data_IF_618530700187
#
_entry.id   IF_618530700187
#
_cell.length_a   1.000
_cell.length_b   1.000
_cell.length_c   1.000
_cell.angle_alpha   90.00
_cell.angle_beta   90.00
_cell.angle_gamma   90.00
#
_symmetry.space_group_name_H-M   'P 1'
#
loop_
_entity.id
_entity.type
_entity.pdbx_description
1 polymer ?
#
# COMPACT_ATOMS: atom_id res chain seq x y z
N UNK A 1 7.83 22.29 -6.28
CA UNK A 1 7.25 21.79 -5.71
C UNK A 1 6.08 21.35 -7.25
N UNK A 2 5.47 19.89 -7.36
CA UNK A 2 4.66 19.14 -8.32
C UNK A 2 3.24 19.20 -7.76
N UNK A 3 2.47 19.86 -8.70
CA UNK A 3 0.96 19.21 -8.55
C UNK A 3 0.53 18.09 -8.70
N UNK A 4 -0.43 17.27 -7.69
CA UNK A 4 -1.10 16.03 -7.36
C UNK A 4 -2.56 16.21 -7.41
N UNK A 5 -2.96 15.26 -8.29
CA UNK A 5 -4.60 15.13 -8.08
C UNK A 5 -4.66 13.49 -7.43
N UNK A 6 -5.32 13.71 -6.53
CA UNK A 6 -6.31 11.71 -6.14
C UNK A 6 -7.27 11.95 -7.20
N UNK A 7 -7.38 10.47 -7.77
CA UNK A 7 -8.23 10.04 -8.29
C UNK A 7 -9.19 9.08 -7.10
N UNK A 8 -10.21 9.34 -6.56
CA UNK A 8 -10.92 8.10 -5.39
C UNK A 8 -10.90 8.61 -4.16
N UNK A 9 -11.37 9.21 -3.45
CA UNK A 9 -11.45 9.98 -2.31
C UNK A 9 -11.83 8.71 -1.16
N UNK A 10 -11.81 7.24 -1.16
CA UNK A 10 -11.85 6.33 -0.37
C UNK A 10 -10.82 6.39 0.89
N UNK A 11 -10.95 4.97 1.60
CA UNK A 11 -9.66 4.69 2.76
C UNK A 11 -8.03 5.03 2.23
N UNK A 12 -7.74 5.01 0.83
CA UNK A 12 -6.59 5.24 1.01
C UNK A 12 -6.24 6.41 0.52
N UNK A 13 -6.94 7.01 -0.97
CA UNK A 13 -6.90 8.83 -1.01
C UNK A 13 -6.92 9.92 0.26
N UNK A 14 -8.42 9.20 1.17
CA UNK A 14 -7.90 10.08 2.43
C UNK A 14 -7.03 9.96 3.52
N UNK A 15 -5.90 8.92 3.56
CA UNK A 15 -4.94 8.40 4.28
C UNK A 15 -3.84 9.54 3.46
N UNK A 16 -3.91 9.02 2.18
CA UNK A 16 -2.75 9.71 1.65
C UNK A 16 -2.59 11.65 1.90
N UNK A 17 -3.72 12.00 1.83
CA UNK A 17 -3.85 13.31 2.33
C UNK A 17 -3.97 13.82 3.43
N UNK A 18 -4.21 12.87 4.82
CA UNK A 18 -3.91 13.13 5.94
C UNK A 18 -2.46 13.19 6.21
N UNK A 19 -1.56 11.88 5.81
CA UNK A 19 0.00 12.07 5.94
C UNK A 19 0.49 13.67 5.34
N UNK A 20 -0.02 14.11 4.20
CA UNK A 20 0.26 14.96 3.71
C UNK A 20 0.28 16.40 4.62
N UNK A 21 -0.95 16.22 5.08
CA UNK A 21 -0.65 17.32 6.05
C UNK A 21 -0.58 17.09 7.20
N UNK A 22 -0.82 16.23 8.24
CA UNK A 22 -0.01 16.08 9.20
C UNK A 22 1.43 15.94 9.02
N UNK A 23 2.08 15.87 8.09
CA UNK A 23 3.56 16.00 8.08
C UNK A 23 3.91 17.43 7.57
N UNK A 24 3.17 18.35 6.85
CA UNK A 24 3.28 18.99 6.82
C UNK A 24 3.89 19.51 5.13
N UNK A 25 3.73 18.32 4.56
CA UNK A 25 4.72 17.92 3.42
C UNK A 25 4.60 19.10 2.23
N UNK A 26 5.76 19.32 1.47
CA UNK A 26 5.69 20.23 0.33
C UNK A 26 4.69 19.34 -0.75
N UNK A 27 3.97 18.92 -0.93
CA UNK A 27 3.54 17.91 -2.07
C UNK A 27 2.32 19.10 -1.94
N UNK A 28 1.72 19.17 -3.32
CA UNK A 28 0.78 20.42 -2.94
C UNK A 28 -0.77 19.83 -4.26
N UNK A 29 -1.44 18.86 -3.43
CA UNK A 29 -2.52 18.58 -3.82
C UNK A 29 -3.26 19.34 -4.24
N UNK A 30 -3.70 19.69 -5.55
CA UNK A 30 -4.01 20.33 -6.04
C UNK A 30 -5.89 20.04 -6.40
N UNK A 31 -6.18 18.96 -6.84
CA UNK A 31 -7.20 18.25 -6.70
C UNK A 31 -7.72 16.85 -6.70
N UNK A 32 -8.97 16.98 -5.99
CA UNK A 32 -9.85 15.75 -5.83
C UNK A 32 -11.13 14.83 -6.39
N UNK A 33 -10.83 14.18 -6.86
CA UNK A 33 -12.16 13.67 -7.34
C UNK A 33 -12.57 12.14 -7.21
N UNK A 34 -13.85 12.50 -6.85
CA UNK A 34 -14.82 11.69 -6.26
C UNK A 34 -16.25 11.88 -6.64
N UNK A 35 -16.85 10.82 -6.49
CA UNK A 35 -18.42 10.83 -7.24
C UNK A 35 -19.54 11.06 -5.55
N UNK A 36 -18.94 10.73 -4.92
CA UNK A 36 -19.40 11.23 -3.29
C UNK A 36 -19.47 12.80 -3.43
N UNK A 37 -20.76 13.10 -2.10
CA UNK A 37 -21.09 14.22 -1.90
C UNK A 37 -19.99 15.34 -1.09
N UNK A 38 -19.74 16.06 -1.31
CA UNK A 38 -18.57 16.86 -0.91
C UNK A 38 -18.49 17.03 0.63
N UNK A 39 -19.63 17.17 1.12
CA UNK A 39 -19.16 17.83 2.83
C UNK A 39 -19.33 16.16 3.52
N UNK A 40 -19.92 15.33 2.60
CA UNK A 40 -19.67 14.25 3.17
C UNK A 40 -17.98 13.22 3.47
N UNK A 41 -17.34 13.66 2.11
CA UNK A 41 -16.22 13.38 1.69
C UNK A 41 -15.06 14.09 2.72
N UNK A 42 -15.39 15.58 3.13
CA UNK A 42 -14.79 16.22 3.92
C UNK A 42 -15.48 15.96 5.76
N UNK A 43 -16.06 15.74 5.82
CA UNK A 43 -16.66 14.50 7.42
C UNK A 43 -15.97 13.25 7.38
N UNK A 44 -15.69 12.79 6.69
CA UNK A 44 -15.11 11.37 6.58
C UNK A 44 -13.19 11.68 6.30
N UNK A 45 -12.74 12.83 6.13
CA UNK A 45 -11.41 13.36 5.96
C UNK A 45 -11.26 13.29 7.80
N UNK A 46 -12.12 14.61 8.03
CA UNK A 46 -12.29 15.06 9.88
C UNK A 46 -12.35 13.96 10.77
N UNK A 47 -13.31 12.68 10.20
CA UNK A 47 -13.29 11.69 11.32
C UNK A 47 -13.52 10.34 10.40
N UNK A 48 -12.27 9.75 11.74
CA UNK A 48 -12.33 8.14 10.66
C UNK A 48 -11.97 7.08 11.60
N UNK A 49 -12.40 5.88 12.04
CA UNK A 49 -12.92 5.18 12.84
C UNK A 49 -11.79 4.12 13.19
N UNK A 50 -11.08 4.48 12.28
CA UNK A 50 -9.73 3.57 12.71
C UNK A 50 -8.29 4.94 13.28
N UNK A 51 -8.14 5.66 11.97
CA UNK A 51 -7.54 6.64 12.34
C UNK A 51 -7.32 7.94 13.59
N UNK A 52 -8.66 7.85 13.92
CA UNK A 52 -8.99 8.74 14.46
C UNK A 52 -9.36 10.33 13.87
N UNK A 53 -9.39 11.50 14.58
CA UNK A 53 -9.89 12.48 14.17
C UNK A 53 -8.67 13.04 13.97
N UNK A 54 -8.46 13.91 12.72
CA UNK A 54 -7.47 14.71 11.99
C UNK A 54 -7.44 15.88 12.47
N UNK A 55 -5.82 16.26 13.37
CA UNK A 55 -5.63 17.56 13.90
C UNK A 55 -5.16 18.83 13.33
N UNK A 56 -7.06 18.83 12.00
CA UNK A 56 -7.15 19.96 11.14
C UNK A 56 -8.12 20.54 10.97
N UNK A 57 -7.93 21.88 10.56
CA UNK A 57 -9.61 22.29 10.32
C UNK A 57 -9.92 21.71 8.77
N UNK A 58 -11.17 21.45 8.84
CA UNK A 58 -11.45 21.07 7.02
C UNK A 58 -12.69 21.32 6.83
N UNK A 59 -13.11 21.90 6.15
CA UNK A 59 -14.45 22.48 5.85
C UNK A 59 -14.43 22.08 4.20
N UNK A 60 -15.81 22.84 3.52
CA UNK A 60 -16.15 22.49 2.23
C UNK A 60 -16.37 24.36 1.90
N UNK A 61 -16.13 24.59 0.67
CA UNK A 61 -16.53 26.09 0.36
C UNK A 61 -17.30 25.77 -0.68
N UNK A 62 -18.29 25.81 -1.39
CA UNK A 62 -18.98 25.18 -3.36
C UNK A 62 -18.31 24.07 -3.47
N UNK A 63 -17.34 24.12 -4.60
CA UNK A 63 -16.58 23.33 -4.99
C UNK A 63 -14.90 22.41 -4.46
N UNK A 64 -14.67 23.48 -3.24
CA UNK A 64 -13.51 23.52 -3.08
C UNK A 64 -13.70 22.72 -1.20
N UNK A 65 -12.43 22.02 -1.27
CA UNK A 65 -12.07 21.31 0.30
C UNK A 65 -11.03 22.02 0.89
N UNK A 66 -11.33 22.51 1.90
CA UNK A 66 -10.13 23.35 2.61
C UNK A 66 -9.91 22.76 3.82
N UNK A 67 -8.13 22.98 4.26
CA UNK A 67 -8.01 21.98 5.00
C UNK A 67 -6.99 22.70 5.27
N UNK A 68 -6.69 23.39 6.87
CA UNK A 68 -6.32 24.76 7.61
C UNK A 68 -6.15 25.80 5.98
N UNK A 69 -5.15 26.15 6.29
CA UNK A 69 -4.41 27.68 4.83
C UNK A 69 -4.87 26.34 3.07
N UNK A 70 -4.49 25.18 2.75
CA UNK A 70 -4.47 24.65 1.81
C UNK A 70 -5.87 24.97 1.09
N UNK A 71 -6.20 24.58 -0.12
CA UNK A 71 -7.54 24.92 -1.11
C UNK A 71 -7.64 23.95 -1.82
N UNK A 72 -8.38 23.24 -1.98
CA UNK A 72 -8.24 22.02 -2.89
C UNK A 72 -9.06 21.62 -3.84
N UNK A 73 -9.52 21.81 -5.18
CA UNK A 73 -10.69 21.44 -6.02
C UNK A 73 -11.10 20.05 -6.07
N UNK A 74 -12.47 20.09 -5.55
CA UNK A 74 -13.39 18.98 -5.86
C UNK A 74 -13.73 18.80 -7.05
N UNK A 75 -13.88 17.85 -7.83
CA UNK A 75 -14.65 17.52 -8.99
C UNK A 75 -15.49 16.04 -8.58
N UNK A 76 -16.67 15.83 -9.54
CA UNK A 76 -17.64 14.63 -9.81
C UNK A 76 -17.44 14.06 -11.10
N UNK A 77 -16.49 14.19 -11.35
CA UNK A 77 -16.15 13.08 -12.98
C UNK A 77 -16.07 11.62 -12.83
N UNK A 78 -16.89 11.41 -13.74
CA UNK A 78 -16.80 9.62 -14.02
C UNK A 78 -15.94 8.92 -14.98
N UNK A 79 -15.74 9.89 -15.75
CA UNK A 79 -14.29 9.07 -17.19
C UNK A 79 -13.29 9.83 -16.63
N UNK A 80 -12.01 9.24 -16.06
CA UNK A 80 -11.05 9.91 -16.56
C UNK A 80 -10.37 10.86 -17.68
N UNK A 81 -10.88 10.50 -18.69
CA UNK A 81 -10.46 11.01 -20.10
C UNK A 81 -11.31 12.70 -19.93
N UNK A 82 -12.06 12.97 -18.71
CA UNK A 82 -12.69 14.51 -18.77
C UNK A 82 -12.29 15.10 -17.91
N UNK A 83 -11.31 14.78 -16.97
CA UNK A 83 -10.74 15.11 -16.03
C UNK A 83 -10.00 16.44 -16.21
N UNK A 84 -10.32 17.27 -15.72
CA UNK A 84 -9.46 18.75 -16.03
C UNK A 84 -8.00 18.55 -15.90
N UNK A 85 -7.12 17.99 -15.69
CA UNK A 85 -5.71 17.63 -15.49
C UNK A 85 -4.84 18.51 -15.72
N UNK A 86 -5.00 19.05 -17.43
CA UNK A 86 -3.82 19.58 -18.06
C UNK A 86 -3.91 21.13 -17.96
N UNK A 87 -5.83 21.49 -16.85
CA UNK A 87 -6.08 23.01 -16.89
C UNK A 87 -5.58 23.22 -15.58
N UNK A 88 -5.13 22.38 -14.52
CA UNK A 88 -4.83 22.83 -13.40
C UNK A 88 -3.23 22.11 -13.01
N UNK A 89 -2.46 21.80 -14.34
CA UNK A 89 -0.63 21.29 -14.24
C UNK A 89 -0.96 20.32 -13.53
N UNK A 90 -1.04 19.39 -13.66
CA UNK A 90 -1.20 18.36 -12.68
C UNK A 90 -0.10 17.19 -13.05
N UNK A 91 0.61 17.25 -12.13
CA UNK A 91 1.97 16.58 -12.60
C UNK A 91 1.95 14.72 -12.35
N UNK A 92 1.52 14.89 -11.37
CA UNK A 92 0.94 12.99 -10.40
C UNK A 92 -0.12 12.56 -10.45
N UNK A 93 -1.25 12.26 -11.02
CA UNK A 93 -2.16 11.40 -10.41
C UNK A 93 -2.16 10.12 -9.87
N UNK A 94 -2.31 10.62 -8.66
CA UNK A 94 -3.20 9.22 -7.61
C UNK A 94 -4.29 8.70 -8.06
N UNK A 95 -4.31 7.42 -8.86
CA UNK A 95 -5.11 6.62 -9.33
C UNK A 95 -5.56 5.46 -7.79
N UNK A 96 -6.71 5.97 -7.06
CA UNK A 96 -7.14 4.99 -5.81
C UNK A 96 -8.60 4.94 -5.34
N UNK A 97 -9.39 4.71 -7.02
CA UNK A 97 -10.68 4.40 -6.73
C UNK A 97 -10.48 2.95 -7.28
N UNK A 98 -9.53 1.88 -7.15
CA UNK A 98 -9.61 0.77 -7.57
C UNK A 98 -10.02 0.33 -8.68
N UNK A 99 -10.92 1.03 -9.84
CA UNK A 99 -11.42 0.20 -10.66
C UNK A 99 -10.96 0.89 -11.91
N UNK A 100 -10.11 1.59 -12.25
CA UNK A 100 -9.05 1.43 -13.17
C UNK A 100 -7.53 1.06 -13.02
N UNK A 101 -7.46 -0.03 -13.76
CA UNK A 101 -6.24 -0.83 -13.31
C UNK A 101 -5.70 -1.19 -14.29
N UNK A 102 -6.16 -1.15 -15.82
CA UNK A 102 -4.89 -1.51 -16.63
C UNK A 102 -4.70 -0.41 -17.61
N UNK A 103 -3.74 -0.86 -18.60
CA UNK A 103 -2.97 0.75 -19.37
C UNK A 103 -3.98 0.98 -19.95
N UNK A 104 -5.17 1.07 -20.38
CA UNK A 104 -6.29 1.56 -21.55
C UNK A 104 -6.60 2.66 -20.10
N UNK A 105 -7.45 2.34 -19.35
CA UNK A 105 -7.76 2.87 -18.14
C UNK A 105 -7.30 3.83 -17.57
N UNK A 106 -5.69 3.78 -17.57
CA UNK A 106 -4.89 4.78 -16.65
C UNK A 106 -4.25 5.69 -17.83
N UNK A 107 -4.01 5.33 -18.93
CA UNK A 107 -3.83 6.27 -20.04
C UNK A 107 -4.79 7.50 -19.76
N UNK A 108 -6.30 7.37 -19.43
CA UNK A 108 -6.97 8.19 -20.21
C UNK A 108 -6.46 9.34 -18.90
N UNK A 109 -5.82 9.30 -18.07
CA UNK A 109 -5.70 10.18 -17.47
C UNK A 109 -3.88 11.17 -17.97
N UNK A 110 -3.53 10.31 -18.60
CA UNK A 110 -2.72 10.97 -19.45
C UNK A 110 -3.06 11.81 -20.58
N UNK A 111 -3.87 11.00 -20.88
CA UNK A 111 -4.69 11.81 -22.01
C UNK A 111 -5.59 12.92 -21.85
N UNK A 112 -5.87 13.25 -20.51
CA UNK A 112 -6.57 14.54 -19.83
C UNK A 112 -5.13 15.41 -19.64
N UNK A 113 -4.32 15.41 -19.26
CA UNK A 113 -3.54 16.07 -19.41
C UNK A 113 -2.29 15.86 -18.51
N UNK A 114 -2.63 15.21 -17.85
CA UNK A 114 -1.21 14.40 -16.20
C UNK A 114 -0.10 14.13 -16.75
N UNK A 115 1.04 14.71 -16.15
CA UNK A 115 2.12 13.92 -16.68
C UNK A 115 2.88 12.37 -15.93
N UNK A 116 2.35 12.26 -15.15
CA UNK A 116 2.22 10.44 -14.72
C UNK A 116 0.91 9.86 -13.60
N UNK A 117 1.02 9.03 -13.99
CA UNK A 117 -0.17 7.97 -13.15
C UNK A 117 0.67 7.11 -12.07
N UNK A 118 0.19 7.26 -10.96
CA UNK A 118 0.93 6.38 -9.79
C UNK A 118 -0.52 5.56 -9.57
N UNK A 119 -0.67 4.17 -9.43
CA UNK A 119 -1.84 3.25 -9.43
C UNK A 119 -1.36 3.09 -7.59
N UNK A 120 -2.68 2.64 -7.31
CA UNK A 120 -2.60 2.46 -5.42
C UNK A 120 -2.91 0.50 -5.50
N UNK A 121 -2.61 0.12 -6.63
CA UNK A 121 -3.43 -1.44 -6.78
C UNK A 121 -2.70 -1.96 -7.53
N UNK A 122 -2.22 -3.58 -7.32
CA UNK A 122 -1.79 -4.38 -8.28
C UNK A 122 -2.24 -3.60 -9.76
N UNK A 123 -1.75 -3.50 -11.12
CA UNK A 123 -2.03 -3.44 -12.57
C UNK A 123 -2.90 -4.94 -12.94
N UNK A 124 -3.32 -4.76 -13.72
CA UNK A 124 -4.24 -5.97 -14.48
C UNK A 124 -3.66 -6.55 -15.59
N UNK A 125 -2.83 -5.86 -16.10
CA UNK A 125 -1.44 -5.37 -17.10
C UNK A 125 -0.34 -5.00 -17.11
N UNK A 126 0.43 -5.04 -18.59
CA UNK A 126 1.37 -4.63 -18.63
C UNK A 126 1.71 -3.09 -17.99
N UNK A 127 2.66 -2.55 -17.23
CA UNK A 127 2.38 -0.69 -17.08
C UNK A 127 4.14 -0.69 -17.22
N UNK A 128 4.53 0.52 -17.24
CA UNK A 128 6.28 1.68 -16.99
C UNK A 128 6.86 0.42 -15.98
N UNK A 129 6.06 0.67 -14.77
CA UNK A 129 6.69 -0.03 -13.67
C UNK A 129 5.96 -0.49 -12.51
N UNK A 130 6.33 -1.54 -11.63
CA UNK A 130 5.91 -1.82 -10.67
C UNK A 130 6.88 -1.45 -9.40
N UNK A 131 6.52 -0.63 -8.08
CA UNK A 131 7.76 -0.37 -8.00
C UNK A 131 7.36 -0.65 -5.97
N UNK A 132 8.46 -1.16 -5.46
CA UNK A 132 8.43 -1.67 -3.84
C UNK A 132 9.46 -0.77 -3.22
N UNK A 133 9.32 0.44 -2.52
CA UNK A 133 10.21 0.92 -1.96
C UNK A 133 10.88 0.46 -0.87
N UNK A 134 12.45 0.73 -1.03
CA UNK A 134 13.46 -0.26 -0.58
C UNK A 134 13.62 -1.31 -1.11
N UNK A 135 13.40 -1.99 -2.00
CA UNK A 135 13.45 -3.41 -2.90
C UNK A 135 14.03 -3.07 -4.10
N UNK A 136 12.93 -2.20 -4.72
CA UNK A 136 13.36 -1.77 -6.66
C UNK A 136 13.23 -1.01 -6.69
N UNK A 137 13.85 0.23 -6.11
CA UNK A 137 13.91 2.00 -6.61
C UNK A 137 14.17 1.98 -7.43
N UNK A 138 15.94 1.43 -7.83
CA UNK A 138 16.26 1.54 -9.15
C UNK A 138 15.57 0.74 -10.78
N UNK A 139 14.27 0.64 -10.33
CA UNK A 139 14.10 0.00 -11.77
C UNK A 139 13.04 1.37 -12.07
N UNK A 140 13.07 2.54 -11.18
CA UNK A 140 11.84 3.48 -11.67
C UNK A 140 12.97 4.56 -12.65
N UNK A 141 12.20 4.77 -14.02
CA UNK A 141 13.11 5.81 -14.52
C UNK A 141 12.56 6.88 -14.69
N UNK A 142 12.83 7.84 -15.64
CA UNK A 142 12.34 9.40 -14.99
C UNK A 142 11.30 9.02 -16.47
N UNK A 143 11.48 8.41 -17.60
CA UNK A 143 10.37 7.96 -18.58
C UNK A 143 9.33 7.41 -18.39
N UNK A 144 9.46 7.04 -16.76
CA UNK A 144 7.88 5.80 -16.75
C UNK A 144 6.90 6.52 -16.38
N UNK A 145 5.42 6.58 -16.94
CA UNK A 145 4.17 7.82 -16.94
C UNK A 145 3.27 6.72 -16.09
N UNK A 146 3.37 5.43 -15.84
CA UNK A 146 2.51 4.67 -15.37
C UNK A 146 3.05 4.01 -14.48
N UNK A 147 2.68 4.00 -13.45
CA UNK A 147 3.85 3.41 -12.15
C UNK A 147 2.77 3.25 -10.93
N UNK A 148 2.83 1.41 -10.56
CA UNK A 148 2.26 1.45 -9.11
C UNK A 148 2.90 0.84 -8.47
N UNK A 149 2.61 1.66 -7.11
CA UNK A 149 2.69 0.84 -5.96
C UNK A 149 2.77 -0.78 -5.22
N UNK A 150 2.46 -1.25 -6.06
CA UNK A 150 1.76 -3.09 -5.55
C UNK A 150 0.67 -3.09 -4.76
N UNK A 151 0.85 -3.82 -4.02
CA UNK A 151 -0.29 -3.83 -2.83
C UNK A 151 0.08 -4.05 -1.56
N UNK A 152 -0.45 -3.53 -0.75
CA UNK A 152 -0.13 -3.48 0.92
C UNK A 152 0.70 -4.63 1.65
N UNK A 153 0.10 -5.89 1.28
CA UNK A 153 0.75 -7.23 1.44
C UNK A 153 2.36 -7.22 0.88
N UNK A 154 2.15 -6.59 -0.58
CA UNK A 154 3.91 -6.45 -1.36
C UNK A 154 4.74 -6.19 -0.74
N UNK A 155 4.45 -4.83 -0.33
CA UNK A 155 4.79 -3.76 0.44
C UNK A 155 5.36 -4.10 1.77
N UNK A 156 4.80 -4.86 2.11
CA UNK A 156 5.34 -6.17 3.58
C UNK A 156 6.04 -7.35 3.58
N UNK A 157 6.00 -7.64 2.51
CA UNK A 157 6.61 -9.11 2.23
C UNK A 157 8.18 -9.00 1.53
N UNK A 158 7.43 -7.93 0.50
CA UNK A 158 9.06 -7.58 0.13
C UNK A 158 10.24 -7.39 0.48
N UNK A 159 10.01 -6.30 0.92
CA UNK A 159 11.43 -6.38 2.10
C UNK A 159 12.24 -7.67 2.84
N UNK A 160 10.97 -8.18 3.30
CA UNK A 160 11.41 -9.27 4.25
C UNK A 160 11.98 -10.60 3.47
N UNK A 161 11.27 -10.73 2.42
CA UNK A 161 12.00 -11.79 0.99
C UNK A 161 13.14 -11.38 0.72
N UNK A 162 13.10 -9.89 0.46
CA UNK A 162 14.71 -9.31 -0.01
C UNK A 162 16.31 -10.14 1.11
N UNK A 163 15.66 -9.56 2.16
CA UNK A 163 16.47 -9.86 3.65
C UNK A 163 17.05 -11.31 3.56
N UNK A 164 15.87 -11.88 3.63
CA UNK A 164 16.30 -13.68 3.90
C UNK A 164 16.96 -13.91 2.35
N UNK A 165 16.65 -13.90 1.40
CA UNK A 165 16.98 -14.08 -0.21
C UNK A 165 18.64 -13.56 -0.21
N UNK A 166 19.15 -12.22 0.30
CA UNK A 166 20.41 -11.87 0.02
C UNK A 166 21.39 -12.50 1.11
N UNK A 167 20.94 -12.68 2.41
CA UNK A 167 21.53 -13.08 2.99
C UNK A 167 21.96 -15.01 3.07
N UNK A 168 20.94 -15.27 3.04
CA UNK A 168 20.69 -16.69 3.22
C UNK A 168 20.03 -17.63 1.59
N UNK A 169 19.33 -16.75 1.38
CA UNK A 169 19.16 -17.69 -0.44
C UNK A 169 17.70 -18.16 -0.28
N UNK A 170 16.76 -17.57 -0.60
CA UNK A 170 15.01 -18.81 -0.74
C UNK A 170 15.01 -19.87 -1.87
N UNK A 171 15.08 -20.98 -1.25
CA UNK A 171 14.90 -22.11 -1.96
C UNK A 171 13.40 -21.91 -2.61
N UNK A 172 12.34 -22.27 -1.96
CA UNK A 172 11.12 -22.36 -2.23
C UNK A 172 10.20 -21.21 -0.42
N UNK A 173 9.28 -20.63 -0.54
CA UNK A 173 8.52 -20.76 0.18
C UNK A 173 6.53 -20.44 0.00
N UNK A 174 5.81 -20.34 1.11
CA UNK A 174 4.56 -20.57 1.14
C UNK A 174 3.97 -19.02 2.45
N UNK A 175 3.50 -18.33 2.07
CA UNK A 175 3.18 -17.12 2.83
C UNK A 175 1.38 -17.68 3.07
N UNK A 176 1.12 -16.93 4.05
CA UNK A 176 -0.26 -17.10 4.53
C UNK A 176 -0.63 -15.16 5.38
N UNK A 177 -1.17 -14.49 4.60
CA UNK A 177 -1.20 -12.93 5.01
C UNK A 177 -3.05 -13.23 5.63
N UNK A 178 -2.91 -12.83 7.02
CA UNK A 178 -4.07 -13.07 7.63
C UNK A 178 -4.20 -11.03 7.71
N UNK A 179 -5.42 -10.74 6.63
CA UNK A 179 -5.83 -8.82 6.49
C UNK A 179 -7.04 -9.00 7.03
N UNK A 180 -6.77 -7.91 7.33
CA UNK A 180 -7.70 -6.61 8.15
C UNK A 180 -9.14 -7.41 7.06
N UNK A 181 -10.16 -6.62 7.08
CA UNK A 181 -11.18 -6.67 6.05
C UNK A 181 -11.51 -5.59 5.15
N UNK A 182 -11.91 -5.05 3.78
CA UNK A 182 -11.69 -3.66 3.08
C UNK A 182 -12.70 -4.00 2.56
N UNK A 183 -13.29 -2.79 2.05
CA UNK A 183 -14.42 -2.24 0.61
C UNK A 183 -14.84 -3.23 0.09
N UNK A 184 -13.91 -4.31 -0.06
CA UNK A 184 -14.14 -5.42 -1.10
C UNK A 184 -15.22 -6.44 -0.62
N UNK A 185 -15.00 -6.39 0.78
CA UNK A 185 -16.08 -7.18 1.82
C UNK A 185 -17.29 -6.62 2.17
N UNK A 186 -18.34 -7.21 2.40
CA UNK A 186 -19.79 -6.84 2.71
C UNK A 186 -19.83 -6.70 4.31
N UNK A 187 -20.59 -5.89 5.18
CA UNK A 187 -21.37 -6.19 6.40
C UNK A 187 -22.33 -7.43 6.86
N UNK A 188 -22.74 -7.76 5.65
CA UNK A 188 -24.08 -9.23 5.85
C UNK A 188 -23.74 -9.46 4.64
N UNK A 189 -24.34 -11.04 4.30
CA UNK A 189 -24.44 -11.39 3.33
C UNK A 189 -24.17 -11.04 1.75
N UNK A 190 -23.84 -10.85 0.51
CA UNK A 190 -24.04 -10.26 -0.79
C UNK A 190 -23.52 -11.01 -2.18
N UNK A 191 -24.23 -11.06 -2.84
CA UNK A 191 -23.60 -11.13 -3.90
C UNK A 191 -22.24 -11.15 -4.49
N UNK A 192 -21.43 -11.58 -4.90
CA UNK A 192 -19.79 -11.75 -4.76
C UNK A 192 -18.94 -12.65 -5.42
N UNK A 193 -18.26 -12.47 -6.77
CA UNK A 193 -17.55 -13.23 -7.29
C UNK A 193 -17.34 -14.34 -6.68
N UNK A 194 -16.00 -14.64 -6.15
CA UNK A 194 -15.64 -15.23 -3.97
C UNK A 194 -16.85 -15.50 -3.58
N UNK A 195 -17.49 -16.41 -3.36
CA UNK A 195 -18.19 -16.93 -2.59
C UNK A 195 -18.18 -16.50 -0.91
N UNK A 196 -16.95 -16.65 -0.46
CA UNK A 196 -16.67 -16.88 0.27
C UNK A 196 -16.52 -15.43 1.01
N UNK A 197 -16.08 -14.21 -0.05
CA UNK A 197 -15.87 -12.75 0.36
C UNK A 197 -17.55 -12.11 0.60
N UNK A 198 -18.51 -12.75 0.11
CA UNK A 198 -19.73 -12.48 -0.59
C UNK A 198 -20.36 -12.61 1.11
N UNK A 199 -19.68 -13.38 2.01
CA UNK A 199 -20.44 -13.36 3.86
C UNK A 199 -19.64 -12.66 4.48
N UNK A 200 -20.56 -12.23 5.43
CA UNK A 200 -20.04 -11.15 6.46
C UNK A 200 -18.66 -11.16 7.10
N UNK A 201 -18.23 -9.88 6.86
CA UNK A 201 -16.61 -9.64 7.06
C UNK A 201 -16.18 -9.44 8.72
N UNK A 202 -17.12 -9.21 9.34
CA UNK A 202 -17.31 -9.01 10.79
C UNK A 202 -17.35 -10.26 11.93
N UNK A 203 -17.48 -11.31 11.31
CA UNK A 203 -18.46 -12.54 11.83
C UNK A 203 -17.32 -13.86 11.18
N UNK A 204 -16.59 -13.44 10.16
CA UNK A 204 -15.93 -14.49 9.49
C UNK A 204 -14.45 -14.92 9.48
N UNK A 205 -13.76 -15.79 9.78
CA UNK A 205 -12.57 -15.93 8.87
C UNK A 205 -12.43 -16.48 7.53
N UNK A 206 -12.52 -15.67 6.76
CA UNK A 206 -12.72 -16.12 5.08
C UNK A 206 -11.42 -16.13 4.24
N UNK A 207 -11.19 -17.79 4.04
CA UNK A 207 -10.21 -17.64 3.12
C UNK A 207 -10.28 -17.27 1.82
N UNK A 208 -9.14 -17.05 1.20
CA UNK A 208 -8.99 -16.56 -0.07
C UNK A 208 -8.07 -16.25 -0.58
N UNK A 209 -8.06 -16.05 -2.45
CA UNK A 209 -6.76 -16.12 -3.17
C UNK A 209 -6.35 -15.01 -2.97
N UNK A 210 -4.59 -14.64 -2.87
CA UNK A 210 -4.00 -13.37 -3.01
C UNK A 210 -2.76 -14.03 -4.05
N UNK A 211 -2.52 -12.40 -4.98
CA UNK A 211 -1.46 -12.78 -6.00
C UNK A 211 -0.19 -11.79 -5.25
N UNK A 212 -0.54 -11.26 -3.78
CA UNK A 212 0.78 -10.68 -3.54
C UNK A 212 2.07 -11.24 -3.23
N UNK A 213 1.78 -12.87 -3.14
CA UNK A 213 3.34 -13.78 -3.13
C UNK A 213 4.14 -14.29 -4.35
N UNK A 214 3.09 -14.22 -5.62
CA UNK A 214 3.22 -14.10 -6.93
C UNK A 214 3.82 -12.65 -7.43
N UNK A 215 3.66 -11.50 -6.53
CA UNK A 215 3.81 -10.10 -7.01
C UNK A 215 5.44 -9.79 -6.66
N UNK A 216 5.67 -10.76 -5.78
CA UNK A 216 7.14 -10.51 -5.06
C UNK A 216 7.92 -10.54 -6.15
N UNK A 217 8.12 -11.53 -7.02
CA UNK A 217 8.42 -11.99 -8.43
C UNK A 217 8.63 -10.94 -9.40
N UNK A 218 7.95 -10.14 -9.72
CA UNK A 218 8.14 -8.82 -10.63
C UNK A 218 8.66 -7.77 -9.86
N UNK A 219 9.20 -7.76 -8.52
CA UNK A 219 10.09 -6.49 -7.93
C UNK A 219 11.44 -7.62 -7.36
N UNK A 220 11.65 -8.98 -7.05
CA UNK A 220 12.92 -9.42 -6.68
C UNK A 220 12.43 -11.00 -7.83
N UNK A 221 13.00 -10.37 -9.05
CA UNK A 221 13.02 -11.78 -10.25
C UNK A 221 13.28 -12.75 -9.73
N UNK A 222 14.64 -12.86 -8.70
CA UNK A 222 14.95 -13.80 -8.43
C UNK A 222 14.30 -15.21 -7.79
N UNK A 223 13.30 -14.58 -7.08
CA UNK A 223 12.28 -14.63 -6.29
C UNK A 223 10.79 -15.24 -7.18
N UNK A 224 11.12 -15.10 -8.44
CA UNK A 224 9.91 -15.62 -9.28
C UNK A 224 9.74 -17.01 -9.32
N UNK A 225 8.34 -17.53 -9.17
CA UNK A 225 7.96 -19.14 -8.93
C UNK A 225 8.65 -19.62 -7.51
N UNK A 226 9.43 -19.00 -6.94
CA UNK A 226 9.93 -19.76 -5.84
C UNK A 226 8.86 -19.61 -4.32
N UNK A 227 7.80 -18.21 -4.36
CA UNK A 227 6.98 -17.93 -3.05
C UNK A 227 5.76 -18.09 -3.94
N UNK A 228 4.30 -18.51 -3.04
CA UNK A 228 3.23 -18.75 -3.48
C UNK A 228 2.70 -18.28 -1.78
N UNK A 229 1.37 -18.52 -2.17
CA UNK A 229 0.45 -17.99 -0.73
C UNK A 229 -0.89 -17.91 -0.66
N UNK A 230 -1.99 -17.89 0.09
CA UNK A 230 -3.51 -17.37 0.20
C UNK A 230 -3.31 -16.19 1.19
N UNK A 231 -4.49 -16.06 1.23
CA UNK A 231 -5.46 -14.59 2.25
C UNK A 231 -6.43 -15.19 3.22
N UNK A 232 -6.20 -14.72 4.36
CA UNK A 232 -7.15 -14.98 4.78
C UNK A 232 -7.72 -13.50 5.72
N UNK A 233 -8.90 -13.23 5.40
CA UNK A 233 -9.78 -12.27 6.20
C UNK A 233 -10.10 -12.36 7.51
N UNK A 234 -10.10 -11.07 8.13
CA UNK A 234 -10.69 -11.56 9.44
C UNK A 234 -11.51 -10.28 10.16
N UNK A 235 -12.02 -10.43 10.85
CA UNK A 235 -12.73 -9.33 11.52
C UNK A 235 -12.30 -8.10 12.63
N UNK A 236 -11.42 -7.69 11.77
CA UNK A 236 -10.00 -6.85 12.22
C UNK A 236 -10.30 -5.61 11.23
N UNK A 237 -10.54 -4.39 11.39
CA UNK A 237 -10.76 -3.08 10.39
C UNK A 237 -9.49 -2.90 10.26
N UNK A 238 -8.43 -2.86 10.27
CA UNK A 238 -6.83 -2.43 10.00
C UNK A 238 -6.05 -3.65 11.25
N UNK A 239 -4.73 -3.28 10.39
CA UNK A 239 -3.98 -4.07 11.28
C UNK A 239 -3.62 -5.95 10.72
N UNK A 240 -2.81 -6.08 9.61
CA UNK A 240 -2.78 -7.27 9.01
C UNK A 240 -1.34 -7.80 9.25
N UNK A 241 -1.00 -8.96 9.02
CA UNK A 241 0.04 -9.83 9.29
C UNK A 241 0.30 -10.74 7.84
N UNK A 242 1.64 -10.77 8.16
CA UNK A 242 2.37 -11.91 7.02
C UNK A 242 2.93 -12.72 7.77
N UNK A 243 2.72 -14.14 7.42
CA UNK A 243 3.25 -15.35 8.21
C UNK A 243 3.53 -15.77 6.61
N UNK A 244 5.47 -15.96 6.63
CA UNK A 244 5.61 -16.46 6.08
C UNK A 244 6.50 -17.71 6.59
N UNK A 245 6.40 -18.65 5.54
CA UNK A 245 8.15 -19.72 5.52
C UNK A 245 8.09 -20.27 4.83
N UNK A 246 9.93 -20.05 4.54
CA UNK A 246 10.73 -20.53 3.55
C UNK A 246 11.65 -21.48 4.04
N UNK A 247 12.47 -21.93 3.10
CA UNK A 247 13.18 -22.84 3.11
C UNK A 247 14.21 -22.61 2.23
N UNK A 248 15.48 -22.00 3.40
CA UNK A 248 17.03 -21.09 2.68
C UNK A 248 17.75 -22.23 2.28
N UNK A 249 18.66 -21.71 1.57
CA UNK A 249 19.79 -22.51 0.83
C UNK A 249 20.92 -23.00 2.14
N UNK A 250 20.94 -21.68 2.93
CA UNK A 250 22.09 -21.94 4.23
C UNK A 250 21.40 -22.34 5.33
N UNK A 251 22.26 -22.85 6.52
CA UNK A 251 21.28 -23.36 7.50
C UNK A 251 21.89 -22.40 8.27
N UNK A 252 21.15 -21.73 9.56
CA UNK A 252 21.20 -20.52 9.61
C UNK A 252 20.69 -21.03 11.42
N UNK A 253 20.91 -19.91 12.07
CA UNK A 253 19.82 -19.79 13.87
C UNK A 253 19.23 -18.86 13.72
N UNK A 254 18.46 -18.97 14.49
CA UNK A 254 17.29 -17.52 14.71
C UNK A 254 18.17 -16.05 14.85
N UNK A 255 18.46 -16.44 16.10
CA UNK A 255 20.06 -14.94 15.67
C UNK A 255 20.21 -14.82 14.33
N UNK A 256 20.89 -15.40 14.12
CA UNK A 256 21.32 -15.37 12.59
C UNK A 256 20.39 -14.79 11.76
N UNK A 257 19.16 -14.64 11.69
CA UNK A 257 18.26 -14.16 11.01
C UNK A 257 17.67 -12.81 11.84
N UNK A 258 17.52 -12.40 12.85
CA UNK A 258 16.92 -11.37 13.44
C UNK A 258 17.99 -10.61 13.52
N UNK A 259 19.30 -10.79 13.37
CA UNK A 259 20.72 -10.02 13.65
C UNK A 259 20.62 -9.41 11.44
N UNK A 260 20.25 -10.12 11.04
CA UNK A 260 19.68 -9.60 9.44
C UNK A 260 19.35 -8.92 9.29
N UNK A 261 18.55 -9.03 9.45
CA UNK A 261 16.66 -8.20 9.36
C UNK A 261 16.64 -6.75 10.59
N UNK A 262 17.71 -7.35 11.42
CA UNK A 262 17.78 -6.23 12.62
C UNK A 262 19.22 -4.68 11.53
N UNK A 263 19.88 -5.16 10.67
CA UNK A 263 20.55 -4.56 10.71
C UNK A 263 20.21 -3.87 9.15
N UNK A 264 19.31 -5.12 8.48
CA UNK A 264 18.54 -4.06 7.28
C UNK A 264 17.32 -3.07 7.69
N UNK A 265 17.05 -3.05 8.85
CA UNK A 265 15.96 -2.44 9.83
C UNK A 265 16.74 -0.61 9.90
N UNK A 266 18.37 -1.22 10.61
CA UNK A 266 18.56 0.37 10.76
C UNK A 266 19.79 0.51 9.38
N UNK A 267 19.21 -0.01 8.63
CA UNK A 267 20.43 0.76 7.79
C UNK A 267 19.57 1.12 6.19
N UNK A 268 20.00 -0.38 5.10
CA UNK A 268 19.43 -0.44 3.99
C UNK A 268 17.81 0.10 3.92
N UNK A 269 17.04 -0.57 4.70
CA UNK A 269 15.72 -0.59 4.73
C UNK A 269 15.02 0.53 5.98
N UNK A 270 16.12 1.52 6.59
CA UNK A 270 15.48 2.33 7.52
C UNK A 270 14.11 3.22 6.59
N UNK A 271 13.43 2.96 7.82
CA UNK A 271 11.84 4.15 7.69
C UNK A 271 10.99 2.98 6.88
N UNK A 272 11.29 1.81 6.21
CA UNK A 272 10.47 0.49 5.72
C UNK A 272 10.48 -0.56 6.21
N UNK A 273 11.33 -1.04 7.00
CA UNK A 273 11.36 -2.03 7.56
C UNK A 273 11.85 -1.86 9.25
N UNK A 274 10.87 -2.17 10.17
CA UNK A 274 10.79 -2.15 11.33
C UNK A 274 11.33 -3.30 12.22
N UNK A 275 11.79 -3.42 13.05
CA UNK A 275 12.30 -4.52 13.65
C UNK A 275 11.76 -4.36 15.35
N UNK A 276 10.89 -5.56 15.56
CA UNK A 276 10.27 -4.98 16.99
C UNK A 276 10.72 -6.28 18.01
N UNK A 277 11.45 -6.62 18.93
CA UNK A 277 10.95 -7.43 20.35
C UNK A 277 9.73 -7.95 20.92
N UNK A 278 8.70 -6.42 20.77
CA UNK A 278 7.54 -6.30 21.92
C UNK A 278 6.67 -7.06 21.03
N UNK A 279 5.38 -7.60 21.52
CA UNK A 279 4.63 -8.55 21.76
C UNK A 279 3.54 -8.32 20.94
N UNK A 280 3.44 -7.32 20.03
CA UNK A 280 2.79 -6.90 19.17
C UNK A 280 1.41 -7.70 18.58
N UNK A 281 0.35 -6.98 18.53
CA UNK A 281 -1.01 -7.23 17.87
C UNK A 281 -1.16 -6.18 17.03
N UNK A 282 -2.47 -6.55 15.97
CA UNK A 282 -3.02 -5.80 15.27
C UNK A 282 -3.12 -4.33 15.53
N UNK A 283 -3.60 -3.81 16.90
CA UNK A 283 -4.06 -2.49 17.45
C UNK A 283 -3.09 -1.96 17.85
N UNK A 284 -1.59 -2.67 17.88
CA UNK A 284 -0.65 -1.61 17.89
C UNK A 284 0.15 -1.09 17.23
N UNK A 285 -0.11 -1.79 15.91
CA UNK A 285 0.50 -1.37 14.83
C UNK A 285 -0.40 -0.31 13.50
N UNK A 286 -1.43 0.32 14.73
CA UNK A 286 -2.44 1.24 14.04
C UNK A 286 -1.33 2.60 13.53
N UNK A 287 -1.43 3.26 12.41
CA UNK A 287 -0.20 4.63 12.49
C UNK A 287 0.71 4.21 12.17
N UNK A 288 0.87 3.30 12.22
CA UNK A 288 2.72 3.16 11.99
C UNK A 288 3.00 2.83 11.04
N UNK A 289 4.21 3.71 10.03
CA UNK A 289 4.08 4.22 8.84
C UNK A 289 5.39 3.01 8.01
N UNK A 290 5.76 2.26 8.83
CA UNK A 290 6.44 1.49 8.22
C UNK A 290 5.68 0.41 7.34
N UNK A 291 6.50 -0.28 6.22
CA UNK A 291 5.94 -1.63 5.27
C UNK A 291 5.22 -2.98 5.87
N UNK A 292 6.79 -3.08 6.84
CA UNK A 292 6.44 -4.24 7.28
C UNK A 292 7.44 -3.78 8.80
N UNK A 293 6.69 -4.65 9.89
CA UNK A 293 7.53 -4.53 10.92
C UNK A 293 7.12 -5.91 11.52
N UNK A 294 8.72 -6.63 11.44
CA UNK A 294 9.21 -7.72 11.89
C UNK A 294 8.94 -7.58 13.22
N UNK A 295 8.48 -9.26 13.78
CA UNK A 295 8.31 -9.42 14.97
C UNK A 295 9.51 -10.58 15.22
N UNK A 296 10.64 -10.36 15.73
CA UNK A 296 11.60 -11.06 16.26
C UNK A 296 11.12 -12.02 16.96
N UNK A 297 9.98 -11.75 18.17
CA UNK A 297 10.03 -13.28 18.64
C UNK A 297 8.89 -14.51 18.52
N UNK A 298 8.71 -13.74 16.88
CA UNK A 298 7.57 -15.11 16.44
C UNK A 298 8.55 -16.00 15.09
N UNK A 299 9.55 -15.34 15.28
CA UNK A 299 10.65 -16.03 14.47
C UNK A 299 11.18 -17.76 14.76
N UNK A 300 10.24 -18.62 14.30
CA UNK A 300 10.50 -19.90 14.16
C UNK A 300 11.95 -20.52 12.72
N UNK A 301 12.46 -22.01 14.10
CA UNK A 301 13.85 -22.44 13.04
C UNK A 301 13.14 -24.32 13.04
N UNK A 302 13.45 -25.07 11.88
CA UNK A 302 12.90 -25.96 11.87
C UNK A 302 13.83 -26.66 11.27
N UNK A 303 14.89 -27.47 11.41
CA UNK A 303 15.79 -28.41 10.53
C UNK A 303 17.11 -27.99 10.44
N UNK A 304 17.18 -25.84 10.76
CA UNK A 304 18.24 -25.05 10.83
C UNK A 304 17.92 -24.85 8.91
N UNK A 305 16.71 -25.20 8.46
CA UNK A 305 16.86 -24.05 7.12
C UNK A 305 15.32 -24.15 7.04
N UNK A 306 14.37 -25.07 7.32
CA UNK A 306 12.70 -24.25 7.38
C UNK A 306 12.51 -23.01 8.09
N UNK A 307 12.13 -22.04 7.75
CA UNK A 307 12.25 -20.79 8.91
C UNK A 307 10.56 -20.17 8.54
N UNK A 308 10.28 -20.13 10.05
CA UNK A 308 9.19 -19.17 9.37
C UNK A 308 9.42 -17.84 10.45
N UNK A 309 9.24 -16.61 9.67
CA UNK A 309 9.05 -15.32 10.16
C UNK A 309 7.48 -14.53 9.86
N UNK A 310 7.50 -13.53 10.92
CA UNK A 310 6.06 -12.90 11.19
C UNK A 310 6.07 -11.31 10.99
N UNK A 311 5.81 -10.52 9.97
CA UNK A 311 5.63 -9.18 10.05
C UNK A 311 3.95 -9.11 9.60
N UNK A 312 3.95 -7.98 10.68
CA UNK A 312 2.73 -7.06 10.85
C UNK A 312 3.10 -5.80 9.88
N UNK A 313 1.92 -4.93 9.56
CA UNK A 313 1.86 -3.78 8.71
C UNK A 313 0.53 -3.36 8.70
N UNK A 314 0.50 -1.92 9.25
CA UNK A 314 -0.88 -1.34 8.71
C UNK A 314 -0.89 -0.57 6.97
N UNK A 315 -2.10 -1.73 6.74
CA UNK A 315 -2.60 -1.81 5.45
C UNK A 315 -3.12 -0.55 4.78
N UNK A 316 -3.39 0.62 5.54
CA UNK A 316 -3.99 1.93 5.38
C UNK A 316 -3.09 2.69 5.45
N UNK A 317 -2.69 2.77 6.68
CA UNK A 317 -1.37 4.06 6.97
C UNK A 317 0.06 3.87 6.37
N UNK A 318 0.44 2.74 6.44
CA UNK A 318 1.90 2.02 6.60
C UNK A 318 2.09 1.90 4.57
N UNK A 319 0.95 1.63 3.90
CA UNK A 319 0.89 1.53 2.56
C UNK A 319 0.89 2.62 2.09
N UNK A 320 0.27 3.60 2.73
CA UNK A 320 -0.17 5.19 2.15
C UNK A 320 0.88 6.04 2.41
N UNK A 321 2.08 5.98 3.31
CA UNK A 321 3.02 6.52 3.47
C UNK A 321 4.10 5.71 2.58
N UNK A 322 4.26 4.84 1.91
CA UNK A 322 4.69 4.49 0.26
C UNK A 322 4.36 5.06 -0.58
N UNK A 323 2.67 5.17 -0.72
CA UNK A 323 2.45 6.11 -1.80
C UNK A 323 3.05 7.68 -1.57
N UNK A 324 2.61 8.23 -0.64
CA UNK A 324 3.57 9.77 -0.37
C UNK A 324 5.24 9.46 -0.67
N UNK A 325 5.45 8.71 -0.25
CA UNK A 325 7.19 8.83 -0.76
C UNK A 325 7.44 8.70 -2.24
N UNK A 326 6.43 7.17 -2.76
CA UNK A 326 7.16 7.29 -4.37
C UNK A 326 6.46 8.62 -4.92
N UNK A 327 5.27 9.28 -4.66
CA UNK A 327 5.12 10.82 -5.20
C UNK A 327 5.76 11.52 -5.44
N UNK A 328 6.54 11.69 -4.35
CA UNK A 328 7.80 12.97 -3.78
C UNK A 328 9.13 11.85 -5.01
N UNK A 329 9.64 10.93 -5.10
CA UNK A 329 10.30 10.22 -5.74
C UNK A 329 9.74 10.87 -7.56
N UNK A 330 8.45 10.46 -7.96
CA UNK A 330 8.19 11.00 -9.34
C UNK A 330 8.26 11.96 -9.99
N UNK A 331 7.97 13.38 -8.72
CA UNK A 331 7.99 14.40 -8.81
C UNK A 331 9.41 14.58 -9.03
N UNK A 332 10.40 14.44 -8.34
CA UNK A 332 11.88 14.64 -8.46
C UNK A 332 12.68 13.75 -9.77
N UNK A 333 11.71 12.97 -10.08
CA UNK A 333 12.42 12.61 -11.75
C UNK A 333 11.69 12.86 -12.79
N UNK A 334 10.93 14.14 -12.74
CA UNK A 334 10.07 14.65 -14.16
C UNK A 334 10.65 15.90 -14.50
#
# INVERSE_FOLDING_TARGET
>A
MGNVAINGFGRIGRSILRIIVENDSDINVVAINDLGNYENLAYLLKHDSVMGILDRKVSVAGDKLIVDDRTIQLTSIKDPAELPWKEMDVDVVVESTGIFRDSESLNKHLDAGAKKVLLTVPPKDDIDATIVLGVNDGDLKPEDKIVSNASCTTNCLAPIAKVLDDNFGIISGLMTTVNAYTNDQALAETTHSDFRRGRSATQNIIPTSTGAAKAVGMVLPELNGKLDGMAMRVPVPDGSVVDLVVELEKKVSIDDINKAVKNAADNELNGILEYSEVPLVSTDILNNPHSSIYDASSTQLLEGNHVKVVCWYDNEWGYSNRVVDLIGNLLDNG
#
